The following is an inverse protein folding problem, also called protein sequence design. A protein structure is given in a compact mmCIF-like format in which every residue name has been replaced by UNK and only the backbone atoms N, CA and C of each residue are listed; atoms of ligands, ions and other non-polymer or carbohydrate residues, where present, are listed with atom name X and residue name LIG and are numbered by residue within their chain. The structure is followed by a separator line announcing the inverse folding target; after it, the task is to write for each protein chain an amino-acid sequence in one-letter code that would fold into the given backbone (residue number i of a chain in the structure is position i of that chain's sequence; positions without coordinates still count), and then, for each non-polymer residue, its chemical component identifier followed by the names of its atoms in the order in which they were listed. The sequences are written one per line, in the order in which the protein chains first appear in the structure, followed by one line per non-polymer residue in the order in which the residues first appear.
data_IF_226179833814
#
_entry.id   IF_226179833814
#
_cell.length_a   1.000
_cell.length_b   1.000
_cell.length_c   1.000
_cell.angle_alpha   90.00
_cell.angle_beta   90.00
_cell.angle_gamma   90.00
#
_symmetry.space_group_name_H-M   'P 1'
#
loop_
_entity.id
_entity.type
_entity.pdbx_description
1 polymer ?
#
# COMPACT_ATOMS: atom_id res chain seq x y z
N UNK A 1 2.77 22.91 -12.87
CA UNK A 1 3.74 22.08 -12.23
C UNK A 1 4.54 21.25 -13.27
N UNK A 2 5.69 21.47 -13.29
CA UNK A 2 6.33 19.80 -13.61
C UNK A 2 6.43 18.89 -13.07
N UNK A 3 6.15 17.63 -14.17
CA UNK A 3 5.88 16.31 -14.14
C UNK A 3 7.04 15.92 -12.59
N UNK A 4 8.17 16.49 -12.81
CA UNK A 4 9.04 16.04 -11.83
C UNK A 4 8.56 16.37 -10.24
N UNK A 5 7.72 17.59 -10.40
CA UNK A 5 7.62 18.70 -9.28
C UNK A 5 6.43 17.62 -8.38
N UNK A 6 5.49 16.96 -9.64
CA UNK A 6 4.33 16.29 -9.28
C UNK A 6 4.73 14.95 -8.38
N UNK A 7 5.74 14.31 -9.42
CA UNK A 7 6.20 13.00 -8.68
C UNK A 7 6.47 13.20 -7.70
N UNK A 8 7.44 14.14 -7.31
CA UNK A 8 8.36 14.14 -5.40
C UNK A 8 6.67 14.80 -4.44
N UNK A 9 6.19 15.27 -4.96
CA UNK A 9 5.18 15.89 -4.13
C UNK A 9 4.40 14.24 -3.87
N UNK A 10 3.71 13.90 -4.96
CA UNK A 10 2.69 12.49 -4.61
C UNK A 10 3.27 11.47 -3.47
N UNK A 11 5.75 11.35 -3.59
CA UNK A 11 5.74 10.75 -3.11
C UNK A 11 5.92 11.22 -1.80
N UNK A 12 6.03 12.74 -1.17
CA UNK A 12 6.23 13.13 -0.21
C UNK A 12 5.21 13.13 0.77
N UNK A 13 3.68 12.88 -0.20
CA UNK A 13 2.11 12.51 0.63
C UNK A 13 2.41 11.20 1.21
N UNK A 14 2.65 10.16 0.18
CA UNK A 14 2.78 8.36 0.47
C UNK A 14 3.55 8.79 1.57
N UNK A 15 4.75 9.08 1.82
CA UNK A 15 6.02 8.82 3.08
C UNK A 15 5.12 9.56 3.89
N UNK A 16 4.55 11.04 4.12
CA UNK A 16 4.14 11.82 5.10
C UNK A 16 3.29 10.82 5.84
N UNK A 17 2.08 9.74 4.89
CA UNK A 17 0.52 9.52 5.63
C UNK A 17 1.03 7.94 6.19
N UNK A 18 2.31 7.33 5.31
CA UNK A 18 2.85 6.46 6.28
C UNK A 18 3.51 6.49 7.49
N UNK A 19 4.23 7.67 7.79
CA UNK A 19 4.93 7.87 8.94
C UNK A 19 3.80 8.53 10.42
N UNK A 20 2.82 9.21 9.46
CA UNK A 20 1.98 9.93 10.84
C UNK A 20 1.43 8.88 10.81
N UNK A 21 0.65 7.60 9.91
CA UNK A 21 -0.44 6.34 10.66
C UNK A 21 0.48 5.30 11.00
N UNK A 22 1.73 5.49 11.27
CA UNK A 22 2.62 4.53 12.20
C UNK A 22 2.95 5.53 13.30
N UNK A 23 3.12 6.37 13.83
CA UNK A 23 2.97 7.39 14.89
C UNK A 23 1.44 7.28 15.36
N UNK A 24 0.03 7.46 14.50
CA UNK A 24 -0.88 7.06 15.35
C UNK A 24 -0.87 5.15 15.84
N UNK A 25 -0.38 4.44 15.27
CA UNK A 25 -0.03 2.96 15.47
C UNK A 25 0.53 2.60 16.96
N UNK A 26 1.46 3.81 17.02
CA UNK A 26 2.27 3.75 18.39
C UNK A 26 1.51 4.47 19.61
N UNK A 27 0.62 4.89 19.54
CA UNK A 27 -0.19 5.41 20.51
C UNK A 27 -1.65 4.97 20.41
N UNK A 28 -2.42 3.79 19.90
CA UNK A 28 -3.72 2.92 19.91
C UNK A 28 -2.86 1.80 21.03
N UNK A 29 -3.56 1.84 21.86
CA UNK A 29 -3.36 0.34 22.50
C UNK A 29 -4.69 -0.56 22.00
N UNK A 30 -3.92 -1.83 21.35
CA UNK A 30 -4.49 -2.86 20.51
C UNK A 30 -5.92 -2.89 20.27
N UNK A 31 -5.80 -2.43 18.67
CA UNK A 31 -7.30 -2.20 17.85
C UNK A 31 -6.79 -1.92 16.66
N UNK A 32 -7.80 -1.16 16.10
CA UNK A 32 -8.19 -0.65 14.63
C UNK A 32 -8.33 0.70 14.39
N UNK A 33 -8.03 1.42 13.71
CA UNK A 33 -8.54 2.85 13.14
C UNK A 33 -8.39 2.83 11.69
N UNK A 34 -9.37 3.59 11.13
CA UNK A 34 -9.67 3.10 10.37
C UNK A 34 -10.84 4.77 9.74
N UNK A 35 -10.24 5.06 8.57
CA UNK A 35 -10.73 6.29 7.95
C UNK A 35 -11.06 6.64 6.60
N UNK A 36 -11.90 6.65 5.97
CA UNK A 36 -12.36 6.78 4.50
C UNK A 36 -12.74 8.11 4.03
N UNK A 37 -11.95 8.65 3.43
CA UNK A 37 -12.14 9.91 2.46
C UNK A 37 -12.40 9.79 0.72
N UNK A 38 -12.37 10.75 0.30
CA UNK A 38 -13.25 10.39 -1.32
C UNK A 38 -12.26 9.64 -2.01
N UNK A 39 -10.88 9.93 -1.66
CA UNK A 39 -9.32 9.81 -2.55
C UNK A 39 -8.89 8.98 -1.80
N UNK A 40 -8.72 8.98 -0.37
CA UNK A 40 -7.68 8.22 0.17
C UNK A 40 -8.52 7.37 1.78
N UNK A 41 -8.43 5.86 1.64
CA UNK A 41 -8.29 5.36 2.67
C UNK A 41 -6.95 5.06 3.12
N UNK A 42 -7.35 4.66 4.63
CA UNK A 42 -6.26 4.58 5.53
C UNK A 42 -6.93 3.74 6.84
N UNK A 43 -6.30 2.80 6.86
CA UNK A 43 -6.64 1.90 8.37
C UNK A 43 -5.14 0.99 8.40
N UNK A 44 -5.02 1.45 9.84
CA UNK A 44 -3.98 1.10 10.94
C UNK A 44 -4.45 0.25 12.15
N UNK A 45 -3.73 -0.85 11.99
CA UNK A 45 -3.96 -2.00 12.92
C UNK A 45 -2.72 -2.05 14.05
N UNK A 46 -2.66 -2.36 15.06
CA UNK A 46 -2.15 -3.10 16.19
C UNK A 46 -2.82 -3.89 16.67
N UNK A 47 -2.48 -5.48 16.09
CA UNK A 47 -3.03 -6.82 16.66
C UNK A 47 -1.55 -7.50 17.35
N UNK A 48 -2.51 -8.38 18.48
CA UNK A 48 -1.71 -9.20 19.60
C UNK A 48 -1.60 -10.48 18.07
N UNK A 49 -0.47 -10.74 18.36
CA UNK A 49 0.08 -11.97 17.71
C UNK A 49 -0.31 -13.03 18.53
N UNK A 50 -0.43 -13.22 19.86
CA UNK A 50 -0.17 -14.19 20.50
C UNK A 50 -1.69 -14.84 20.49
N UNK A 51 -2.84 -14.07 20.78
CA UNK A 51 -4.12 -14.51 20.13
C UNK A 51 -3.92 -14.98 18.57
N UNK A 52 -5.50 -15.70 18.60
CA UNK A 52 -6.00 -16.28 17.08
C UNK A 52 -5.93 -15.16 16.13
N UNK A 53 -5.63 -14.70 15.13
CA UNK A 53 -4.81 -14.06 13.98
C UNK A 53 -5.72 -14.66 12.93
N UNK A 54 -6.50 -13.95 11.75
CA UNK A 54 -7.08 -13.76 11.09
C UNK A 54 -6.08 -12.98 10.09
N UNK A 55 -6.42 -13.84 8.45
CA UNK A 55 -5.69 -12.54 7.75
C UNK A 55 -6.36 -11.91 7.54
N UNK A 56 -5.63 -10.85 7.27
CA UNK A 56 -6.05 -9.78 6.88
C UNK A 56 -6.47 -9.17 5.42
N UNK A 57 -7.93 -7.94 5.29
CA UNK A 57 -8.04 -7.92 4.06
C UNK A 57 -8.13 -5.98 4.09
N UNK A 58 -7.73 -5.73 2.94
CA UNK A 58 -8.09 -4.47 2.94
C UNK A 58 -8.67 -3.91 1.63
N UNK A 59 -9.64 -2.52 1.24
CA UNK A 59 -10.21 -2.23 2.74
C UNK A 59 -11.16 -3.19 3.08
N UNK A 60 -11.23 -2.97 4.67
CA UNK A 60 -11.83 -4.09 5.10
C UNK A 60 -13.76 -3.26 5.31
N UNK A 61 -13.87 -2.44 5.37
CA UNK A 61 -15.25 -1.92 5.77
C UNK A 61 -16.21 -1.98 4.89
N UNK A 62 -15.76 -2.26 3.76
CA UNK A 62 -16.22 -1.92 1.99
C UNK A 62 -16.03 -2.73 1.29
N UNK A 63 -16.92 -2.83 -0.13
CA UNK A 63 -16.23 -4.09 -1.06
C UNK A 63 -16.03 -2.83 -2.03
N UNK A 64 -14.72 -2.70 -2.06
CA UNK A 64 -13.52 -2.47 -3.22
C UNK A 64 -12.97 -3.02 -4.44
N UNK A 65 -13.21 -2.49 -5.14
CA UNK A 65 -12.46 -2.82 -6.94
C UNK A 65 -10.89 -2.64 -6.78
N UNK A 66 -10.33 -2.51 -5.55
CA UNK A 66 -8.92 -2.52 -5.25
C UNK A 66 -8.82 -3.28 -3.91
N UNK A 67 -8.42 -4.29 -3.66
CA UNK A 67 -8.08 -5.31 -2.48
C UNK A 67 -6.78 -5.80 -2.42
N UNK A 68 -6.30 -5.86 -0.92
CA UNK A 68 -4.96 -6.29 -0.63
C UNK A 68 -5.27 -6.94 0.66
N UNK A 69 -4.63 -8.53 0.83
CA UNK A 69 -4.26 -9.43 1.56
C UNK A 69 -3.57 -10.05 2.21
N UNK A 70 -3.17 -9.66 3.46
CA UNK A 70 -2.30 -10.44 4.11
C UNK A 70 -2.48 -11.66 4.63
N UNK A 71 -1.30 -12.76 4.90
CA UNK A 71 -1.88 -14.08 5.74
C UNK A 71 -1.33 -13.47 7.04
N UNK A 72 -1.80 -14.16 8.18
CA UNK A 72 -1.61 -14.86 9.20
C UNK A 72 -0.49 -15.01 9.44
N UNK A 73 0.56 -16.16 8.59
CA UNK A 73 1.72 -16.38 8.82
C UNK A 73 2.66 -15.10 8.53
N UNK A 74 2.26 -14.33 7.49
CA UNK A 74 3.13 -12.61 7.37
C UNK A 74 2.89 -12.09 8.82
N UNK A 75 2.10 -12.02 9.17
CA UNK A 75 1.60 -10.72 10.41
C UNK A 75 2.37 -11.91 11.27
N UNK A 76 2.72 -12.88 11.90
CA UNK A 76 3.29 -13.59 13.01
C UNK A 76 4.83 -13.36 12.43
N UNK A 77 5.34 -14.02 11.47
CA UNK A 77 6.39 -13.51 11.15
C UNK A 77 7.22 -11.94 11.58
N UNK A 78 6.11 -10.94 11.71
CA UNK A 78 6.53 -9.86 12.03
C UNK A 78 6.12 -9.05 12.71
N UNK A 79 5.68 -10.58 13.84
CA UNK A 79 5.95 -9.48 15.04
C UNK A 79 6.46 -9.29 16.02
N UNK A 80 6.64 -8.45 16.80
CA UNK A 80 7.43 -7.88 17.83
C UNK A 80 6.94 -7.05 19.21
N UNK A 81 7.58 -8.29 20.22
CA UNK A 81 6.93 -7.93 21.90
C UNK A 81 5.48 -8.35 21.76
N UNK A 82 4.89 -9.46 21.26
CA UNK A 82 3.52 -10.28 21.08
C UNK A 82 2.71 -8.89 20.20
N UNK A 83 3.18 -8.12 19.54
CA UNK A 83 2.51 -6.93 18.27
C UNK A 83 3.12 -7.16 17.84
N UNK A 84 1.83 -6.99 16.64
CA UNK A 84 2.34 -6.36 15.14
C UNK A 84 1.81 -5.11 14.34
N UNK A 85 2.65 -4.13 14.31
CA UNK A 85 1.59 -2.78 13.63
C UNK A 85 1.33 -2.59 12.26
N UNK A 86 0.49 -2.56 11.50
CA UNK A 86 0.21 -2.74 10.21
C UNK A 86 -0.13 -0.93 9.40
N UNK A 87 -0.12 -0.41 8.16
CA UNK A 87 -0.60 0.34 7.83
C UNK A 87 -1.03 -0.19 6.18
N UNK A 88 -1.98 0.44 5.88
CA UNK A 88 -2.99 -0.39 5.27
C UNK A 88 -3.49 1.17 4.22
N UNK A 89 -2.99 1.71 2.95
CA UNK A 89 -3.49 2.41 2.27
C UNK A 89 -4.03 2.84 0.87
N UNK A 90 -5.01 3.12 0.69
CA UNK A 90 -5.42 3.17 -0.95
C UNK A 90 -5.70 4.74 -1.49
N UNK A 91 -5.16 4.86 -2.32
CA UNK A 91 -5.18 6.18 -2.80
C UNK A 91 -5.92 6.45 -4.03
N UNK A 92 -7.12 7.42 -4.41
CA UNK A 92 -7.43 6.84 -5.68
C UNK A 92 -6.86 8.33 -6.66
N UNK A 93 -6.63 7.92 -7.82
CA UNK A 93 -6.33 9.18 -8.81
C UNK A 93 -4.98 9.62 -8.66
N UNK A 94 -3.80 9.01 -7.49
CA UNK A 94 -2.70 9.59 -7.10
C UNK A 94 -1.50 8.77 -8.17
N UNK A 95 -2.10 7.84 -8.74
CA UNK A 95 -1.35 7.13 -10.04
C UNK A 95 -0.63 7.92 -11.25
N UNK A 96 -2.02 9.12 -11.56
CA UNK A 96 -1.38 10.30 -12.69
C UNK A 96 -0.17 10.97 -12.42
N UNK A 97 0.20 11.05 -11.01
CA UNK A 97 1.65 11.53 -10.67
C UNK A 97 2.66 11.15 -10.71
N UNK A 98 2.28 10.03 -10.16
CA UNK A 98 3.96 9.16 -10.49
C UNK A 98 4.41 8.75 -11.57
N UNK A 99 5.34 9.41 -11.84
CA UNK A 99 6.14 9.14 -12.58
C UNK A 99 6.33 7.63 -13.38
N UNK A 100 6.23 7.30 -14.26
CA UNK A 100 6.76 5.96 -14.99
C UNK A 100 8.03 5.80 -15.92
N UNK A 101 8.77 6.95 -15.85
CA UNK A 101 9.96 7.08 -16.55
C UNK A 101 10.93 6.27 -15.75
N UNK A 102 11.61 5.70 -16.04
CA UNK A 102 12.66 4.60 -15.91
C UNK A 102 12.54 3.25 -15.34
N UNK A 103 10.93 3.24 -15.42
CA UNK A 103 10.58 1.77 -15.04
C UNK A 103 11.17 0.63 -15.44
N UNK A 104 11.22 -0.44 -14.76
CA UNK A 104 11.76 -1.23 -14.55
C UNK A 104 11.50 -2.37 -15.74
N UNK A 105 9.89 -2.12 -16.16
CA UNK A 105 8.68 -2.84 -16.99
C UNK A 105 9.57 -3.68 -18.33
N UNK A 106 9.83 -5.07 -18.39
CA UNK A 106 9.82 -5.28 -19.95
C UNK A 106 9.01 -5.44 -20.65
N UNK A 107 8.75 -4.83 -21.24
CA UNK A 107 8.08 -4.50 -22.10
C UNK A 107 8.49 -5.57 -23.21
N UNK A 108 8.17 -6.93 -23.90
CA UNK A 108 8.21 -7.56 -25.23
C UNK A 108 8.40 -6.98 -26.33
N UNK A 109 9.64 -6.87 -27.02
CA UNK A 109 9.62 -6.18 -28.09
C UNK A 109 9.57 -6.25 -29.08
N UNK A 110 7.92 -6.30 -29.00
CA UNK A 110 6.96 -6.01 -30.20
C UNK A 110 5.80 -4.72 -29.63
N UNK A 111 5.93 -4.42 -28.72
CA UNK A 111 5.57 -3.39 -27.65
C UNK A 111 5.74 -1.69 -27.68
N UNK A 112 7.54 -1.77 -27.92
CA UNK A 112 8.24 -0.85 -27.83
C UNK A 112 8.08 -0.23 -29.57
N UNK A 113 7.69 -1.19 -30.89
CA UNK A 113 7.97 -0.73 -32.06
C UNK A 113 6.99 0.02 -32.53
N UNK A 114 5.98 1.34 -32.28
CA UNK A 114 5.06 1.92 -32.87
C UNK A 114 4.81 2.88 -32.26
N UNK A 115 5.46 4.37 -32.84
CA UNK A 115 4.63 5.64 -32.28
C UNK A 115 3.76 5.66 -31.48
N UNK A 116 3.86 6.55 -30.48
CA UNK A 116 2.53 6.77 -29.54
C UNK A 116 2.49 5.82 -28.18
N UNK A 117 3.10 5.10 -28.06
CA UNK A 117 2.34 4.71 -26.72
C UNK A 117 3.19 4.65 -25.85
N UNK A 118 2.24 5.64 -24.65
CA UNK A 118 2.76 6.38 -23.23
C UNK A 118 2.33 5.36 -22.24
N UNK A 119 3.25 4.76 -20.67
CA UNK A 119 3.19 4.07 -20.32
C UNK A 119 2.73 4.57 -18.95
N UNK A 120 1.64 4.48 -18.65
CA UNK A 120 1.05 4.90 -17.60
C UNK A 120 0.59 4.02 -16.16
N UNK A 121 0.44 4.49 -14.73
CA UNK A 121 -0.29 3.44 -13.57
C UNK A 121 -1.61 3.63 -14.05
N UNK A 122 -2.04 2.41 -14.03
CA UNK A 122 -3.53 2.32 -15.07
C UNK A 122 -4.36 2.02 -13.71
N UNK A 123 -3.94 2.20 -12.63
CA UNK A 123 -4.25 1.41 -11.34
C UNK A 123 -5.10 2.17 -10.01
N UNK A 124 -5.59 2.35 -9.06
CA UNK A 124 -5.09 3.31 -7.72
C UNK A 124 -3.77 2.67 -6.96
N UNK A 125 -3.32 3.31 -6.65
CA UNK A 125 -2.15 2.64 -5.68
C UNK A 125 -2.91 2.10 -4.54
N UNK A 126 -2.44 1.49 -3.87
CA UNK A 126 -2.64 0.20 -2.66
C UNK A 126 -1.01 0.21 -2.75
N UNK A 127 -1.23 0.14 -0.60
CA UNK A 127 0.11 -0.29 0.29
C UNK A 127 -0.30 -0.79 1.32
N UNK A 128 1.25 -1.57 1.79
CA UNK A 128 1.15 -1.98 3.24
C UNK A 128 2.43 -2.25 3.58
N UNK A 129 2.57 -1.60 5.13
CA UNK A 129 3.49 -1.62 5.37
C UNK A 129 3.30 -1.94 6.55
N UNK A 130 4.49 -2.64 7.63
CA UNK A 130 4.44 -3.94 8.58
C UNK A 130 5.76 -3.18 9.21
N UNK A 131 5.85 -2.59 10.89
CA UNK A 131 6.47 -2.25 11.59
C UNK A 131 7.42 -0.83 10.84
N UNK A 132 7.82 0.19 11.85
CA UNK A 132 8.30 1.43 11.87
C UNK A 132 9.21 0.66 12.11
N UNK A 133 10.72 0.45 11.05
CA UNK A 133 11.84 0.35 11.16
C UNK A 133 12.83 -0.42 10.46
N UNK A 134 11.80 -1.34 9.28
CA UNK A 134 12.62 -1.89 8.45
C UNK A 134 12.31 -1.84 7.10
N UNK A 135 13.20 -0.93 6.10
CA UNK A 135 13.25 -0.16 4.76
C UNK A 135 12.63 -1.02 3.93
N UNK A 136 12.70 -2.77 4.16
CA UNK A 136 12.58 -3.79 3.48
C UNK A 136 12.32 -5.14 4.51
N UNK A 137 11.24 -5.89 3.99
CA UNK A 137 10.69 -7.08 4.84
C UNK A 137 10.94 -7.49 3.62
N UNK A 138 11.18 -9.33 4.28
CA UNK A 138 10.86 -10.48 3.47
C UNK A 138 10.00 -11.76 3.76
N UNK A 139 8.62 -11.75 2.73
CA UNK A 139 7.84 -12.14 3.25
C UNK A 139 8.07 -13.72 2.57
N UNK A 140 7.55 -14.51 3.71
CA UNK A 140 7.79 -16.20 3.56
C UNK A 140 6.20 -16.47 2.75
N UNK A 141 5.26 -15.00 3.11
CA UNK A 141 4.36 -15.71 2.00
C UNK A 141 3.97 -14.34 1.39
N UNK A 142 3.54 -13.81 0.16
CA UNK A 142 3.39 -13.33 -0.76
C UNK A 142 2.12 -12.16 0.04
N UNK A 143 2.47 -10.94 -0.16
CA UNK A 143 1.31 -10.21 -0.28
C UNK A 143 0.18 -10.46 -1.59
N UNK A 144 -1.41 -10.52 -1.44
CA UNK A 144 -2.07 -10.73 -2.23
C UNK A 144 -2.35 -9.34 -2.97
N UNK A 145 -2.93 -8.79 -3.85
CA UNK A 145 -3.35 -7.90 -4.29
C UNK A 145 -4.27 -8.36 -5.31
N UNK A 146 -5.81 -7.16 -5.66
CA UNK A 146 -5.93 -7.08 -7.04
C UNK A 146 -6.45 -5.65 -6.74
N UNK A 147 -5.84 -5.25 -7.80
CA UNK A 147 -6.26 -3.82 -8.65
C UNK A 147 -7.65 -3.80 -10.13
N UNK A 148 -8.35 -2.89 -9.91
CA UNK A 148 -9.48 -2.52 -11.49
C UNK A 148 -8.72 -2.09 -12.25
N UNK A 149 -8.40 -1.58 -13.29
CA UNK A 149 -8.17 -1.18 -13.85
C UNK A 149 -8.61 0.42 -14.33
N UNK A 150 -8.40 1.19 -14.57
CA UNK A 150 -8.81 2.48 -14.81
C UNK A 150 -9.35 3.03 -15.69
N UNK A 151 -9.01 2.14 -17.21
CA UNK A 151 -9.81 1.92 -18.43
C UNK A 151 -10.27 0.73 -19.07
#
# INVERSE_FOLDING_TARGET
MRTTDQSRSASLLLDAMEKGAFLLANNIYEGRFSDRAPNVDLEVYVLNTEADLQDLTFPHSYDSDSVLQLSTATLQQYSSNGQVKIVLSLYKNLGSFLTTNNSSLRLEAGFVSGGGRSLAVNSHVIAASVNKGSNRVFLSEPVVFTLRHLQ
#
